data_IF_490607697458
#
_entry.id   IF_490607697458
#
_cell.length_a   1.000
_cell.length_b   1.000
_cell.length_c   1.000
_cell.angle_alpha   90.00
_cell.angle_beta   90.00
_cell.angle_gamma   90.00
#
_symmetry.space_group_name_H-M   'P 1'
#
loop_
_entity.id
_entity.type
_entity.pdbx_description
1 polymer ?
#
# COMPACT_ATOMS: atom_id res chain seq x y z
N UNK A 1 -21.48 -19.39 -17.96
CA UNK A 1 -21.99 -18.91 -16.90
C UNK A 1 -21.50 -18.30 -16.66
N UNK A 2 -20.83 -16.75 -15.76
CA UNK A 2 -20.58 -16.45 -14.61
C UNK A 2 -20.92 -16.82 -13.47
N UNK A 3 -19.86 -17.37 -13.02
CA UNK A 3 -20.34 -17.22 -11.40
C UNK A 3 -20.74 -16.21 -10.83
N UNK A 4 -21.79 -15.89 -10.17
CA UNK A 4 -22.01 -15.08 -9.64
C UNK A 4 -20.95 -14.67 -8.43
N UNK A 5 -20.62 -12.91 -7.99
CA UNK A 5 -19.50 -12.90 -7.39
C UNK A 5 -19.89 -13.00 -5.59
N UNK A 6 -19.26 -13.88 -5.13
CA UNK A 6 -19.30 -14.29 -3.40
C UNK A 6 -19.07 -13.67 -2.70
N UNK A 7 -19.38 -12.86 -1.67
CA UNK A 7 -18.55 -12.45 -0.40
C UNK A 7 -16.81 -13.46 0.31
N UNK A 8 -16.85 -14.69 0.03
CA UNK A 8 -15.42 -15.57 -0.28
C UNK A 8 -14.77 -15.06 -1.17
N UNK A 9 -15.09 -14.51 -2.63
CA UNK A 9 -14.27 -14.25 -3.67
C UNK A 9 -13.46 -12.60 -3.04
N UNK A 10 -13.40 -12.08 -2.45
CA UNK A 10 -13.45 -11.03 -1.78
C UNK A 10 -12.69 -10.61 -0.71
N UNK A 11 -12.69 -11.81 0.03
CA UNK A 11 -11.96 -12.29 1.38
C UNK A 11 -10.39 -12.19 1.44
N UNK A 12 -9.92 -11.64 1.86
CA UNK A 12 -8.12 -10.98 2.09
C UNK A 12 -7.65 -12.53 2.38
N UNK A 13 -6.88 -13.37 1.66
CA UNK A 13 -6.46 -14.49 2.09
C UNK A 13 -4.91 -14.50 2.15
N UNK A 14 -4.24 -13.50 1.99
CA UNK A 14 -2.72 -13.27 1.85
C UNK A 14 -2.33 -11.75 1.46
N UNK A 15 -2.04 -11.31 2.99
CA UNK A 15 -1.06 -9.99 2.39
C UNK A 15 0.81 -10.20 2.71
N UNK A 16 1.25 -9.97 1.93
CA UNK A 16 2.58 -10.44 1.86
C UNK A 16 3.61 -8.79 1.55
N UNK A 17 4.62 -8.50 2.20
CA UNK A 17 5.28 -7.75 2.36
C UNK A 17 6.51 -8.13 1.69
N UNK A 18 8.01 -7.53 0.50
CA UNK A 18 9.10 -7.74 0.40
C UNK A 18 9.63 -5.80 0.40
N UNK A 19 10.74 -6.67 0.42
CA UNK A 19 11.70 -5.29 0.53
C UNK A 19 12.38 -5.63 -0.90
N UNK A 20 12.33 -4.16 -1.76
CA UNK A 20 13.03 -4.40 -3.01
C UNK A 20 13.82 -2.96 -2.99
N UNK A 21 14.21 -2.92 -3.81
CA UNK A 21 15.06 -1.28 -4.42
C UNK A 21 14.38 -0.39 -5.18
N UNK A 22 14.16 0.89 -5.14
CA UNK A 22 13.53 1.88 -5.58
C UNK A 22 14.59 2.13 -6.99
N UNK A 23 13.97 3.14 -7.49
CA UNK A 23 15.45 3.30 -8.79
C UNK A 23 16.31 4.56 -8.59
N UNK A 24 16.20 4.74 -7.07
CA UNK A 24 17.34 5.25 -6.71
C UNK A 24 18.64 4.24 -6.39
N UNK A 25 18.01 3.05 -5.80
CA UNK A 25 18.97 2.05 -5.43
C UNK A 25 18.41 2.21 -3.98
N UNK A 26 17.62 2.87 -2.94
CA UNK A 26 17.45 2.87 -2.10
C UNK A 26 16.00 1.49 -1.51
N UNK A 27 16.55 0.82 -0.64
CA UNK A 27 15.12 -0.38 0.26
C UNK A 27 14.30 0.65 0.06
N UNK A 28 12.76 0.21 -0.43
CA UNK A 28 11.07 0.27 -0.37
C UNK A 28 10.60 -0.75 0.01
N UNK A 29 9.49 -0.62 0.16
CA UNK A 29 8.49 -1.89 0.60
C UNK A 29 7.49 -1.82 -0.55
N UNK A 30 7.43 -3.25 -1.12
CA UNK A 30 6.52 -4.10 -1.82
C UNK A 30 5.62 -4.50 -1.33
N UNK A 31 3.92 -4.82 -1.54
CA UNK A 31 3.24 -5.86 -0.61
C UNK A 31 2.36 -6.04 -1.93
N UNK A 32 2.13 -6.92 -1.69
CA UNK A 32 1.12 -7.89 -2.63
C UNK A 32 0.41 -8.44 -1.27
N UNK A 33 -1.17 -8.74 -1.75
CA UNK A 33 -2.36 -8.93 -1.53
C UNK A 33 -3.20 -9.65 -2.81
N UNK A 34 -3.14 -11.08 -1.76
CA UNK A 34 -4.46 -11.53 -2.68
C UNK A 34 -5.71 -12.46 -1.81
N UNK A 35 -6.68 -12.38 -2.90
CA UNK A 35 -8.01 -12.95 -2.50
C UNK A 35 -8.60 -14.32 -2.95
N UNK A 36 -9.52 -14.43 -2.39
CA UNK A 36 -10.28 -16.04 -2.30
C UNK A 36 -10.77 -16.16 -4.09
N UNK A 37 -10.69 -15.58 -4.25
CA UNK A 37 -11.16 -15.41 -6.08
C UNK A 37 -10.20 -15.82 -6.59
N UNK A 38 -8.55 -15.47 -6.62
CA UNK A 38 -7.45 -15.44 -7.06
C UNK A 38 -6.99 -14.51 -7.27
N UNK A 39 -7.53 -13.04 -7.09
CA UNK A 39 -7.31 -11.84 -7.22
C UNK A 39 -5.86 -11.47 -6.56
N UNK A 40 -5.38 -10.18 -7.48
CA UNK A 40 -4.07 -9.85 -6.36
C UNK A 40 -3.63 -8.99 -6.64
N UNK A 41 -3.57 -8.40 -5.63
CA UNK A 41 -2.90 -6.45 -6.01
C UNK A 41 -1.53 -6.55 -5.49
N UNK A 42 -0.83 -5.24 -6.20
CA UNK A 42 0.40 -5.31 -5.87
C UNK A 42 0.71 -4.42 -5.69
N UNK A 43 1.67 -3.10 -4.91
CA UNK A 43 1.81 -1.62 -4.66
C UNK A 43 3.38 -1.90 -4.32
N UNK A 44 3.76 -0.84 -4.75
CA UNK A 44 5.57 -0.01 -4.27
C UNK A 44 5.05 1.04 -3.90
N UNK A 45 5.97 0.90 -2.56
CA UNK A 45 5.69 2.69 -1.91
C UNK A 45 7.29 3.06 -1.95
N UNK A 46 7.06 4.37 -3.14
CA UNK A 46 8.27 4.69 -3.24
C UNK A 46 8.40 6.25 -1.77
N UNK A 47 9.74 6.21 -1.58
CA UNK A 47 10.07 7.18 -1.05
C UNK A 47 9.79 8.44 -1.63
N UNK A 48 9.91 9.69 -0.52
CA UNK A 48 10.51 11.24 -1.53
C UNK A 48 11.72 11.37 -0.71
N UNK A 49 12.00 12.68 -1.63
CA UNK A 49 13.34 12.85 -1.50
C UNK A 49 13.49 14.27 -0.07
N UNK A 50 12.39 14.54 -0.13
CA UNK A 50 12.39 15.04 1.14
C UNK A 50 10.89 14.97 2.30
N UNK A 51 11.00 15.60 3.72
CA UNK A 51 10.24 15.21 4.47
C UNK A 51 9.64 16.39 4.98
N UNK A 52 7.89 16.62 4.93
CA UNK A 52 7.50 18.01 5.65
C UNK A 52 6.97 17.16 7.08
N UNK A 53 6.88 18.57 7.85
CA UNK A 53 6.95 18.70 9.28
C UNK A 53 5.87 17.64 9.83
N UNK A 54 4.72 18.02 8.92
CA UNK A 54 3.48 16.75 9.35
C UNK A 54 3.40 15.41 8.70
N UNK A 55 4.48 15.42 7.99
CA UNK A 55 4.29 13.81 7.43
C UNK A 55 4.29 12.49 8.08
N UNK A 56 3.32 11.94 7.90
CA UNK A 56 3.84 10.90 8.57
C UNK A 56 5.12 9.63 8.43
N UNK A 57 5.21 9.23 9.62
CA UNK A 57 6.64 8.41 9.35
C UNK A 57 7.04 7.49 8.67
N UNK A 58 7.83 7.38 7.47
CA UNK A 58 8.67 6.23 6.77
C UNK A 58 9.34 5.67 7.59
N UNK A 59 8.62 3.98 7.95
CA UNK A 59 9.67 3.11 9.20
C UNK A 59 10.86 2.72 8.46
N UNK A 60 12.11 3.48 8.76
CA UNK A 60 13.51 2.66 8.64
C UNK A 60 14.21 1.73 10.02
N UNK A 61 14.87 1.04 9.25
CA UNK A 61 15.67 -0.05 10.34
C UNK A 61 16.84 0.73 11.23
N UNK A 62 17.21 2.15 10.54
CA UNK A 62 18.32 2.71 11.27
C UNK A 62 19.55 1.69 11.33
N UNK A 63 20.04 0.78 10.90
CA UNK A 63 21.31 0.28 11.15
C UNK A 63 21.80 0.04 9.99
N UNK A 64 23.13 -0.41 10.09
CA UNK A 64 24.13 -0.15 9.13
C UNK A 64 23.71 -0.61 7.33
N UNK A 65 22.41 -1.41 7.72
CA UNK A 65 22.19 -2.06 6.64
C UNK A 65 21.78 -1.10 5.48
N UNK A 66 22.22 -0.95 3.95
CA UNK A 66 21.68 -0.05 3.12
C UNK A 66 21.77 1.38 3.93
N UNK A 67 23.16 1.60 4.24
CA UNK A 67 23.24 3.25 5.55
C UNK A 67 22.16 3.53 5.88
N UNK A 68 21.50 2.92 6.79
CA UNK A 68 20.13 2.76 7.98
C UNK A 68 18.75 3.26 7.15
N UNK A 69 19.08 3.02 5.82
CA UNK A 69 17.53 2.66 4.84
C UNK A 69 17.15 1.78 4.99
N UNK A 70 17.36 0.46 5.11
CA UNK A 70 16.39 -0.37 5.13
C UNK A 70 15.19 -0.76 5.75
N UNK A 71 13.91 -1.32 5.56
CA UNK A 71 12.87 -1.53 5.83
C UNK A 71 12.51 -2.43 5.92
N UNK A 72 12.94 -3.95 6.68
CA UNK A 72 12.61 -4.59 7.05
C UNK A 72 11.94 -4.75 8.33
N UNK A 73 11.60 -4.00 9.43
CA UNK A 73 11.15 -3.40 10.46
C UNK A 73 9.84 -3.80 9.69
N UNK A 74 9.48 -2.91 9.08
CA UNK A 74 7.90 -2.45 8.17
C UNK A 74 7.81 -3.82 7.46
N UNK A 75 8.40 -4.67 6.40
CA UNK A 75 8.18 -5.57 5.95
C UNK A 75 7.61 -6.70 7.00
N UNK A 76 8.25 -6.60 8.11
CA UNK A 76 7.47 -7.73 9.30
C UNK A 76 6.41 -7.24 10.14
N UNK A 77 6.22 -6.06 10.09
CA UNK A 77 4.98 -5.41 9.97
C UNK A 77 3.95 -5.98 9.19
N UNK A 78 4.29 -5.84 8.29
CA UNK A 78 3.17 -6.19 6.84
C UNK A 78 2.82 -7.83 6.76
N UNK A 79 4.09 -8.50 6.98
CA UNK A 79 4.09 -9.70 7.46
C UNK A 79 3.40 -10.71 8.32
N UNK A 80 3.21 -10.31 9.75
CA UNK A 80 2.79 -10.21 10.58
C UNK A 80 1.34 -9.48 11.30
N UNK A 81 1.77 -8.67 11.70
CA UNK A 81 1.08 -8.16 12.69
C UNK A 81 -0.54 -7.44 11.89
N UNK A 82 -0.18 -7.00 9.97
CA UNK A 82 -1.13 -6.05 8.99
C UNK A 82 -1.92 -7.73 8.56
N UNK A 83 -1.12 -8.63 8.49
CA UNK A 83 -1.20 -9.81 7.74
C UNK A 83 -2.73 -10.61 8.77
N UNK A 84 -2.16 -10.97 10.14
CA UNK A 84 -3.06 -11.17 11.01
C UNK A 84 -4.89 -10.60 11.38
N UNK A 85 -4.58 -9.11 11.07
CA UNK A 85 -6.01 -8.42 10.89
C UNK A 85 -6.59 -8.44 10.12
N UNK A 86 -5.92 -8.19 9.03
CA UNK A 86 -6.49 -8.23 7.75
C UNK A 86 -7.14 -9.72 6.74
N UNK A 87 -6.72 -10.50 7.18
CA UNK A 87 -6.56 -11.94 6.35
C UNK A 87 -8.39 -12.17 6.88
N UNK A 88 -9.47 -12.62 5.91
CA UNK A 88 -10.63 -12.91 6.24
C UNK A 88 -11.29 -11.53 6.12
N UNK A 89 -10.81 -10.57 6.25
CA UNK A 89 -11.67 -8.94 5.41
C UNK A 89 -12.28 -9.09 4.51
N UNK A 90 -12.98 -8.00 4.06
CA UNK A 90 -13.31 -7.95 3.17
C UNK A 90 -12.41 -6.32 1.95
N UNK A 91 -11.82 -7.44 0.75
CA UNK A 91 -11.04 -5.94 -0.14
C UNK A 91 -12.36 -4.76 -0.43
N UNK A 92 -13.19 -5.29 -0.41
CA UNK A 92 -13.86 -4.14 -1.13
C UNK A 92 -14.61 -3.08 -0.30
N UNK A 93 -14.48 -3.03 0.81
CA UNK A 93 -14.34 -2.02 2.04
C UNK A 93 -12.99 -1.48 2.57
N UNK A 94 -12.93 -0.64 1.42
CA UNK A 94 -11.44 -0.45 1.44
C UNK A 94 -11.21 0.74 2.67
N UNK A 95 -12.69 1.50 2.88
CA UNK A 95 -12.48 2.68 4.53
C UNK A 95 -12.84 1.59 5.71
N UNK A 96 -12.91 0.47 5.74
CA UNK A 96 -13.03 -0.61 6.47
C UNK A 96 -11.43 -0.86 7.09
N UNK A 97 -10.90 -1.35 5.82
CA UNK A 97 -9.63 -1.83 5.70
C UNK A 97 -8.26 -0.49 6.34
N UNK A 98 -8.70 0.76 5.57
CA UNK A 98 -7.71 1.95 6.20
C UNK A 98 -8.02 2.17 7.85
N UNK A 99 -9.28 1.85 7.82
CA UNK A 99 -9.36 2.28 9.57
C UNK A 99 -8.93 1.21 10.54
N UNK A 100 -8.79 -0.22 9.86
CA UNK A 100 -8.20 -1.33 10.90
C UNK A 100 -6.43 -1.05 11.11
N UNK A 101 -6.23 -0.93 9.72
CA UNK A 101 -4.61 -0.68 9.61
C UNK A 101 -4.20 1.01 10.49
N UNK A 102 -5.09 2.59 10.42
CA UNK A 102 -4.83 3.10 11.59
C UNK A 102 -4.85 2.88 12.50
N UNK A 103 -5.98 2.64 13.15
CA UNK A 103 -6.50 2.31 14.91
C UNK A 103 -5.43 1.07 15.37
N UNK A 104 -4.68 -0.02 14.09
CA UNK A 104 -3.63 -1.12 14.84
C UNK A 104 -2.47 -0.10 15.00
N UNK A 105 -2.11 0.56 14.32
CA UNK A 105 -0.95 1.65 14.18
C UNK A 105 -1.26 2.34 15.45
N UNK A 106 -2.31 2.66 15.74
CA UNK A 106 -2.71 4.04 17.06
C UNK A 106 -1.62 5.00 17.45
N UNK A 107 -0.98 5.41 16.48
CA UNK A 107 0.15 6.41 16.61
C UNK A 107 -0.64 7.81 15.56
N UNK A 108 -0.46 8.55 15.91
CA UNK A 108 -0.82 9.93 15.29
C UNK A 108 -0.16 10.08 13.88
N UNK A 109 1.44 9.95 14.23
CA UNK A 109 2.04 10.04 13.00
C UNK A 109 2.39 8.67 11.96
N UNK A 110 1.89 7.35 12.49
CA UNK A 110 2.04 6.15 11.90
C UNK A 110 3.56 5.36 11.92
N UNK A 111 3.76 6.42 13.20
CA UNK A 111 5.79 5.36 13.61
C UNK A 111 5.42 4.35 14.07
N UNK A 112 4.64 3.18 14.90
CA UNK A 112 4.41 2.15 15.01
C UNK A 112 4.57 0.85 13.62
N UNK A 113 4.14 1.21 12.96
CA UNK A 113 3.66 0.15 11.99
C UNK A 113 4.73 0.56 10.40
N UNK A 114 4.95 1.97 10.62
CA UNK A 114 5.34 2.81 9.61
C UNK A 114 4.36 2.89 8.23
N UNK A 115 4.45 4.81 7.56
CA UNK A 115 3.28 4.61 7.00
C UNK A 115 3.56 4.20 5.01
N UNK A 116 4.88 4.13 5.19
CA UNK A 116 5.46 2.74 3.98
C UNK A 116 4.39 1.76 3.81
N UNK A 117 4.49 0.74 5.41
CA UNK A 117 3.50 -0.28 5.61
C UNK A 117 2.27 -0.08 5.39
N UNK A 118 1.64 0.55 6.01
CA UNK A 118 0.21 0.88 5.73
C UNK A 118 0.14 1.23 4.16
N UNK A 119 0.41 2.10 3.64
CA UNK A 119 0.16 2.97 2.77
C UNK A 119 0.31 1.65 1.42
N UNK A 120 1.23 0.93 1.47
CA UNK A 120 1.56 -0.63 0.29
C UNK A 120 0.29 -1.41 0.60
N UNK A 121 -0.12 -1.78 1.56
CA UNK A 121 -1.21 -2.17 2.27
C UNK A 121 -2.67 -1.96 1.33
N UNK A 122 -2.81 -0.84 1.83
CA UNK A 122 -3.78 -0.36 1.51
C UNK A 122 -4.14 -0.13 -0.14
N UNK A 123 -2.75 0.48 -0.63
CA UNK A 123 -2.94 0.63 -2.27
C UNK A 123 -2.98 -1.04 -2.58
N UNK A 124 -2.11 -1.95 -2.13
CA UNK A 124 -2.03 -3.33 -2.69
C UNK A 124 -3.73 -3.93 -2.20
N UNK A 125 -4.39 -3.97 -1.52
CA UNK A 125 -6.27 -4.27 -1.58
C UNK A 125 -6.86 -3.58 -2.30
N UNK A 126 -6.90 -1.91 -2.55
CA UNK A 126 -7.32 -1.50 -3.89
C UNK A 126 -7.55 -1.85 -5.02
N UNK A 127 -5.85 -2.56 -5.33
CA UNK A 127 -5.16 -2.90 -6.22
C UNK A 127 -6.05 -4.82 -6.96
N UNK A 128 -6.28 -5.49 -5.44
CA UNK A 128 -6.47 -6.81 -5.51
C UNK A 128 -8.06 -6.33 -6.00
N UNK A 129 -9.21 -5.83 -5.32
CA UNK A 129 -10.65 -5.58 -5.21
C UNK A 129 -10.97 -5.21 -6.72
N UNK A 130 -10.10 -4.25 -7.63
CA UNK A 130 -10.24 -3.53 -8.51
C UNK A 130 -9.93 -4.84 -10.21
N UNK A 131 -8.79 -5.71 -9.45
CA UNK A 131 -8.98 -7.03 -10.63
C UNK A 131 -10.09 -7.54 -10.34
N UNK A 132 -10.08 -7.99 -8.90
CA UNK A 132 -11.79 -8.94 -8.61
C UNK A 132 -12.68 -9.01 -9.09
N UNK A 133 -13.30 -7.31 -9.45
CA UNK A 133 -14.08 -7.00 -10.12
C UNK A 133 -14.10 -6.75 -11.49
N UNK A 134 -12.68 -6.98 -12.02
CA UNK A 134 -12.31 -7.06 -13.57
C UNK A 134 -12.89 -5.43 -14.40
N UNK A 135 -12.29 -4.58 -13.21
CA UNK A 135 -12.63 -3.17 -13.74
C UNK A 135 -11.40 -2.50 -13.36
N UNK A 136 -10.53 -1.55 -13.86
CA UNK A 136 -9.17 -0.73 -14.07
C UNK A 136 -9.60 0.10 -12.70
N UNK A 137 -8.33 0.02 -12.28
CA UNK A 137 -8.29 0.91 -10.56
C UNK A 137 -8.72 2.55 -10.24
N UNK A 138 -8.21 2.93 -12.01
CA UNK A 138 -8.89 4.28 -11.69
C UNK A 138 -10.87 4.41 -11.66
N UNK A 139 -11.40 3.28 -12.34
CA UNK A 139 -12.70 3.29 -12.11
C UNK A 139 -13.25 2.75 -11.03
N UNK A 140 -12.23 1.79 -10.67
CA UNK A 140 -12.23 1.47 -8.94
C UNK A 140 -13.00 2.68 -7.87
N UNK A 141 -11.78 3.22 -8.24
CA UNK A 141 -11.15 4.35 -7.23
C UNK A 141 -12.26 5.86 -7.41
N UNK A 142 -12.43 6.21 -8.57
CA UNK A 142 -13.21 7.20 -8.98
C UNK A 142 -14.56 7.11 -9.27
N UNK A 143 -15.03 5.56 -8.87
CA UNK A 143 -16.64 4.90 -9.58
C UNK A 143 -17.19 5.88 -11.37
N UNK A 144 -18.08 5.95 -11.12
CA UNK A 144 -18.70 6.25 -12.32
C UNK A 144 -18.07 7.76 -13.02
N UNK A 145 -17.97 8.65 -12.61
CA UNK A 145 -17.67 10.08 -12.99
C UNK A 145 -15.67 9.91 -13.26
N UNK A 146 -14.91 8.74 -12.86
CA UNK A 146 -13.58 8.72 -12.94
C UNK A 146 -13.23 8.83 -14.46
N UNK A 147 -13.42 9.55 -15.61
CA UNK A 147 -13.48 9.81 -16.61
C UNK A 147 -13.05 10.81 -17.07
N UNK A 148 -12.47 11.77 -16.59
CA UNK A 148 -12.06 13.18 -16.98
C UNK A 148 -9.92 13.42 -16.26
N UNK A 149 -9.33 13.24 -17.61
CA UNK A 149 -8.15 13.34 -16.96
C UNK A 149 -7.15 14.46 -16.36
N UNK A 150 -7.21 14.07 -15.34
CA UNK A 150 -6.20 15.26 -14.75
C UNK A 150 -5.16 16.04 -15.69
N UNK A 151 -5.33 17.67 -15.26
CA UNK A 151 -4.14 18.04 -16.27
C UNK A 151 -2.82 17.72 -14.99
N UNK A 152 -1.55 17.53 -16.11
CA UNK A 152 -0.76 16.68 -15.54
C UNK A 152 0.14 17.97 -14.51
N UNK A 153 0.40 18.22 -13.60
CA UNK A 153 1.89 18.95 -12.61
C UNK A 153 3.00 18.05 -12.35
N UNK A 154 3.78 18.39 -13.05
CA UNK A 154 4.96 17.89 -13.00
C UNK A 154 6.16 18.82 -13.05
N UNK A 155 7.19 18.74 -12.38
CA UNK A 155 8.72 18.69 -12.34
C UNK A 155 9.58 18.77 -13.83
N UNK A 156 9.70 19.79 -14.73
CA UNK A 156 9.85 19.88 -15.57
C UNK A 156 11.63 20.16 -15.16
N UNK A 157 12.04 20.70 -14.96
CA UNK A 157 13.26 20.95 -14.79
C UNK A 157 13.66 20.96 -13.29
N UNK A 158 14.95 20.30 -12.62
CA UNK A 158 15.28 20.75 -11.14
C UNK A 158 16.48 21.22 -11.56
N UNK A 159 16.61 22.72 -10.71
CA UNK A 159 17.87 23.22 -10.72
C UNK A 159 18.03 23.49 -8.76
N UNK A 160 19.07 23.77 -8.64
CA UNK A 160 19.58 24.81 -7.45
C UNK A 160 20.22 23.48 -6.38
N UNK A 161 19.81 23.67 -4.95
CA UNK A 161 20.56 22.23 -4.00
C UNK A 161 19.64 21.22 -3.65
N UNK A 162 18.98 20.87 -4.86
CA UNK A 162 18.13 19.44 -4.93
C UNK A 162 18.98 18.29 -5.65
#
# INVERSE_FOLDING_TARGET
MKKGLNKKDFSIEEVHGLEVLDSRGNPTVEVTVRLGSGASGKAIVPSGASTGRFEAVELRDEEKRFGGKGVERAVTNVNTRISDRLCGCNALEQREIDHILKEADGTENKSKYGANAILGVSLAVARAAAEGLGIPLYRYVGGVNGKVLPVPMMNVINGGCH
#
